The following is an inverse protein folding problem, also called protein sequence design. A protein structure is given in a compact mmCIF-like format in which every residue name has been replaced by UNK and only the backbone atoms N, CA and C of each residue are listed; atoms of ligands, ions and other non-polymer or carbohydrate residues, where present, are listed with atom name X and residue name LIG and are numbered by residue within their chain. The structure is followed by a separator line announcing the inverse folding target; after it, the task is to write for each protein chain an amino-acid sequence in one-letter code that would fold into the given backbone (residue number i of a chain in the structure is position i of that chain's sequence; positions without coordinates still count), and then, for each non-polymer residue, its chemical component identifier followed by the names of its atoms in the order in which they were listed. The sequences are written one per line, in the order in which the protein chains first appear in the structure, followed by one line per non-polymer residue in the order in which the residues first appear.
data_IF_718451660970
#
_entry.id   IF_718451660970
#
_cell.length_a   1.000
_cell.length_b   1.000
_cell.length_c   1.000
_cell.angle_alpha   90.00
_cell.angle_beta   90.00
_cell.angle_gamma   90.00
#
_symmetry.space_group_name_H-M   'P 1'
#
loop_
_entity.id
_entity.type
_entity.pdbx_description
1 polymer ?
#
# COMPACT_ATOMS: atom_id res chain seq x y z
N UNK A 1 28.66 37.95 -10.45
CA UNK A 1 27.79 37.23 -10.28
C UNK A 1 27.69 35.83 -10.68
N UNK A 2 27.70 34.80 -9.75
CA UNK A 2 28.27 33.47 -10.11
C UNK A 2 26.90 32.50 -10.24
N UNK A 3 27.08 32.00 -11.37
CA UNK A 3 26.07 30.79 -12.34
C UNK A 3 26.07 29.69 -10.87
N UNK A 4 24.79 28.92 -10.77
CA UNK A 4 25.06 27.97 -9.56
C UNK A 4 24.67 26.60 -10.08
N UNK A 5 26.41 25.79 -10.14
CA UNK A 5 26.76 24.88 -10.51
C UNK A 5 25.57 23.75 -10.60
N UNK A 6 25.55 23.02 -11.40
CA UNK A 6 25.29 22.08 -11.61
C UNK A 6 25.60 20.58 -10.44
N UNK A 7 24.90 20.39 -9.13
CA UNK A 7 25.53 19.27 -8.95
C UNK A 7 26.31 18.45 -9.77
N UNK A 8 27.30 17.62 -9.43
CA UNK A 8 27.49 16.42 -10.56
C UNK A 8 26.45 15.36 -9.88
N UNK A 9 25.51 14.90 -11.14
CA UNK A 9 24.65 13.68 -11.27
C UNK A 9 26.02 12.38 -11.32
N UNK A 10 26.15 11.74 -10.37
CA UNK A 10 27.39 10.42 -10.63
C UNK A 10 27.95 10.24 -9.09
N UNK A 11 27.51 9.87 -8.00
CA UNK A 11 27.94 9.27 -7.15
C UNK A 11 26.70 7.66 -6.66
N UNK A 12 26.40 7.09 -7.36
CA UNK A 12 26.30 5.93 -7.67
C UNK A 12 27.26 5.24 -7.05
N UNK A 13 27.93 5.06 -5.62
CA UNK A 13 28.15 4.05 -5.16
C UNK A 13 27.79 2.41 -4.77
N UNK A 14 28.48 1.66 -5.24
CA UNK A 14 27.89 0.94 -4.84
C UNK A 14 27.78 0.74 -3.17
N UNK A 15 26.36 0.27 -2.32
CA UNK A 15 26.14 0.55 -1.10
C UNK A 15 27.02 -0.89 -0.34
N UNK A 16 27.59 -0.71 0.21
CA UNK A 16 28.32 -1.84 1.39
C UNK A 16 27.41 -2.11 2.52
N UNK A 17 27.09 -3.23 2.39
CA UNK A 17 25.83 -4.27 3.39
C UNK A 17 26.08 -4.14 4.61
N UNK A 18 27.63 -3.69 5.57
CA UNK A 18 27.82 -3.45 6.80
C UNK A 18 27.85 -1.99 7.27
N UNK A 19 27.42 -1.16 6.44
CA UNK A 19 26.82 0.14 6.90
C UNK A 19 25.17 0.20 8.21
N UNK A 20 25.43 0.98 9.15
CA UNK A 20 24.28 0.95 10.18
C UNK A 20 23.13 1.73 9.34
N UNK A 21 23.23 2.10 8.21
CA UNK A 21 22.03 3.19 7.34
C UNK A 21 22.00 2.32 5.95
N UNK A 22 21.38 1.17 5.95
CA UNK A 22 20.93 0.58 4.31
C UNK A 22 19.92 1.22 3.63
N UNK A 23 19.81 1.56 2.70
CA UNK A 23 19.01 1.49 1.48
C UNK A 23 18.25 0.61 1.15
N UNK A 24 16.81 0.63 1.50
CA UNK A 24 16.09 -0.99 1.07
C UNK A 24 15.44 -0.32 0.22
N UNK A 25 14.65 0.67 -0.29
CA UNK A 25 13.71 1.35 -1.70
C UNK A 25 14.48 2.51 -2.20
N UNK A 26 14.32 2.81 -3.40
CA UNK A 26 14.55 4.07 -4.34
C UNK A 26 13.53 3.86 -4.90
N UNK A 27 12.51 5.20 -5.05
CA UNK A 27 11.33 5.34 -6.47
C UNK A 27 12.10 6.38 -7.29
N UNK A 28 13.84 6.85 -7.19
CA UNK A 28 14.33 7.92 -7.92
C UNK A 28 13.82 9.68 -7.05
N UNK A 29 13.15 10.33 -7.59
CA UNK A 29 12.62 11.09 -7.45
C UNK A 29 11.49 12.20 -6.12
N UNK A 30 10.79 10.57 -5.97
CA UNK A 30 9.36 10.35 -4.90
C UNK A 30 9.93 9.72 -3.69
N UNK A 31 10.09 8.53 -3.44
CA UNK A 31 10.54 8.33 -2.46
C UNK A 31 11.90 7.38 -2.45
N UNK A 32 12.50 7.48 -1.03
CA UNK A 32 13.78 6.55 -0.56
C UNK A 32 13.45 6.30 0.63
N UNK A 33 13.97 4.80 1.18
CA UNK A 33 14.07 4.54 2.78
C UNK A 33 14.85 3.47 2.49
N UNK A 34 15.15 3.91 3.59
CA UNK A 34 16.60 3.69 4.74
C UNK A 34 16.51 2.42 5.51
N UNK A 35 16.95 1.74 6.42
CA UNK A 35 16.76 0.78 7.87
C UNK A 35 17.84 1.07 8.36
N UNK A 36 17.66 1.43 9.21
CA UNK A 36 18.49 1.77 10.43
C UNK A 36 18.39 1.19 12.10
N UNK A 37 19.26 -0.14 11.99
CA UNK A 37 18.63 -0.86 13.26
C UNK A 37 17.36 -1.26 13.37
N UNK A 38 16.46 -1.04 14.28
CA UNK A 38 15.10 -1.46 14.10
C UNK A 38 14.14 -0.29 13.62
N UNK A 39 14.92 0.46 12.72
CA UNK A 39 13.89 1.80 12.40
C UNK A 39 14.18 1.61 10.91
N UNK A 40 12.90 2.40 9.85
CA UNK A 40 12.74 2.68 8.86
C UNK A 40 12.59 4.19 9.03
N UNK A 41 12.97 4.97 7.77
CA UNK A 41 13.57 6.03 8.08
C UNK A 41 12.96 5.89 6.35
N UNK A 42 11.75 6.72 5.88
CA UNK A 42 11.21 7.06 4.52
C UNK A 42 10.91 9.00 4.79
N UNK A 43 12.19 9.01 3.63
CA UNK A 43 11.40 10.18 2.88
C UNK A 43 10.46 10.64 1.76
N UNK A 44 9.70 11.39 1.33
CA UNK A 44 8.87 11.52 0.66
C UNK A 44 8.17 13.03 -0.04
N UNK A 45 9.17 13.06 -1.28
CA UNK A 45 8.40 14.15 -1.97
C UNK A 45 7.27 14.03 -2.71
N UNK A 46 6.22 14.75 -1.90
CA UNK A 46 4.67 14.72 -2.08
C UNK A 46 4.60 15.85 -3.62
N UNK A 47 4.42 15.30 -4.78
CA UNK A 47 3.40 16.15 -5.89
C UNK A 47 2.23 16.92 -5.28
N UNK A 48 2.46 18.01 -6.23
CA UNK A 48 1.60 19.18 -5.66
C UNK A 48 -0.23 18.69 -5.17
N UNK A 49 -0.45 17.64 -6.42
CA UNK A 49 -1.59 16.81 -6.50
C UNK A 49 -1.69 15.90 -4.77
N UNK A 50 -0.41 14.99 -4.35
CA UNK A 50 -1.27 14.54 -3.31
C UNK A 50 -0.31 15.29 -2.14
N UNK A 51 -0.61 16.53 -2.40
CA UNK A 51 -0.11 17.30 -0.63
C UNK A 51 -1.40 17.28 0.22
N UNK A 52 -3.01 17.31 0.26
CA UNK A 52 -3.91 17.08 0.56
C UNK A 52 -4.09 16.09 0.56
N UNK A 53 -2.89 14.93 0.67
CA UNK A 53 -3.45 13.48 1.12
C UNK A 53 -3.57 12.99 2.27
N UNK A 54 -4.21 12.40 3.06
CA UNK A 54 -3.28 11.40 4.67
C UNK A 54 -2.61 10.97 4.45
N UNK A 55 -1.27 11.77 5.20
CA UNK A 55 -0.16 11.27 5.83
C UNK A 55 -0.06 9.84 6.11
N UNK A 56 0.77 9.16 5.99
CA UNK A 56 1.05 7.70 6.42
C UNK A 56 0.46 7.69 8.38
N UNK A 57 1.39 8.84 8.86
CA UNK A 57 1.46 8.49 10.43
C UNK A 57 0.37 8.82 11.24
N UNK A 58 -0.57 9.51 10.26
CA UNK A 58 -2.04 9.78 10.59
C UNK A 58 -2.73 8.55 10.57
N UNK A 59 -2.63 8.08 9.24
CA UNK A 59 -2.96 6.39 9.49
C UNK A 59 -2.68 5.45 10.46
N UNK A 60 -1.31 5.61 10.73
CA UNK A 60 -0.78 4.59 11.61
C UNK A 60 -1.55 4.56 13.13
N UNK A 61 -1.34 6.20 13.42
CA UNK A 61 -1.91 6.54 14.57
C UNK A 61 -3.24 6.15 15.00
N UNK A 62 -3.78 6.36 13.72
CA UNK A 62 -5.55 6.04 14.01
C UNK A 62 -6.21 4.51 14.42
N UNK A 63 -5.08 4.08 13.58
CA UNK A 63 -5.01 2.65 13.66
C UNK A 63 -5.09 1.87 15.08
N UNK A 64 -3.82 2.26 15.15
CA UNK A 64 -2.97 2.13 17.03
C UNK A 64 -4.51 2.21 18.22
N UNK A 65 -5.51 3.05 17.78
CA UNK A 65 -6.54 3.09 18.52
C UNK A 65 -7.76 2.03 18.48
N UNK A 66 -7.56 1.48 17.11
CA UNK A 66 -8.56 1.00 16.99
C UNK A 66 -8.62 -0.81 17.25
N UNK A 67 -8.08 -0.89 18.08
CA UNK A 67 -7.99 -2.46 18.54
C UNK A 67 -7.86 -4.03 17.16
N UNK A 68 -6.56 -3.70 16.43
CA UNK A 68 -7.11 -4.34 15.33
C UNK A 68 -6.36 -5.83 15.46
N UNK A 69 -6.37 -6.74 14.89
CA UNK A 69 -6.00 -8.47 15.29
C UNK A 69 -4.58 -8.32 15.20
N UNK A 70 -4.14 -7.55 13.99
CA UNK A 70 -2.69 -7.83 13.81
C UNK A 70 -1.72 -6.77 13.76
N UNK A 71 -0.43 -6.55 13.46
CA UNK A 71 0.88 -5.61 13.57
C UNK A 71 0.98 -4.66 13.03
N UNK A 72 1.03 -3.49 13.62
CA UNK A 72 1.46 -2.50 12.51
C UNK A 72 2.79 -1.57 12.92
N UNK A 73 3.47 -1.41 12.26
CA UNK A 73 4.60 0.14 12.71
C UNK A 73 4.13 0.83 13.38
N UNK A 74 5.14 1.24 14.63
CA UNK A 74 4.99 2.53 15.36
C UNK A 74 5.37 3.68 15.01
N UNK A 75 4.50 5.20 14.79
CA UNK A 75 5.54 6.28 14.59
C UNK A 75 6.42 6.84 15.57
N UNK A 76 7.36 6.42 15.21
CA UNK A 76 8.81 6.92 16.24
C UNK A 76 9.51 8.19 16.38
N UNK A 77 9.14 9.06 15.12
CA UNK A 77 9.34 10.45 14.37
C UNK A 77 8.56 10.58 13.28
N UNK A 78 7.78 12.07 13.03
CA UNK A 78 7.54 12.63 11.15
C UNK A 78 7.70 13.74 11.43
N UNK A 79 7.90 14.38 10.68
CA UNK A 79 8.27 16.09 10.21
C UNK A 79 8.34 16.32 8.90
N UNK A 80 7.78 17.50 8.57
CA UNK A 80 8.54 18.07 7.01
C UNK A 80 9.49 19.02 7.35
N UNK A 81 10.61 18.62 6.46
CA UNK A 81 11.98 19.55 6.14
C UNK A 81 11.96 19.71 4.74
N UNK A 82 11.91 21.11 5.01
CA UNK A 82 11.53 21.75 3.78
C UNK A 82 9.95 21.42 2.77
N UNK A 83 10.18 20.84 1.30
CA UNK A 83 9.16 20.16 1.08
C UNK A 83 8.72 19.06 1.22
N UNK A 84 9.87 18.31 1.91
CA UNK A 84 10.23 16.99 2.24
C UNK A 84 9.16 15.82 3.21
N UNK A 85 8.30 15.54 3.07
CA UNK A 85 7.64 14.50 4.50
C UNK A 85 8.77 13.88 4.81
N UNK A 86 8.80 13.24 6.51
CA UNK A 86 9.99 12.28 6.52
C UNK A 86 9.35 11.55 7.60
N UNK A 87 9.04 10.43 7.55
CA UNK A 87 8.94 9.38 8.65
C UNK A 87 9.86 8.10 9.15
N UNK A 88 9.54 7.98 10.53
CA UNK A 88 10.76 6.90 11.10
C UNK A 88 9.60 5.86 11.62
N UNK A 89 9.92 5.01 11.37
CA UNK A 89 8.60 4.03 11.68
C UNK A 89 9.76 2.49 12.33
N UNK A 90 8.87 1.90 12.94
CA UNK A 90 9.27 0.46 13.60
C UNK A 90 9.48 -0.51 13.07
N UNK A 91 10.31 -1.40 12.89
CA UNK A 91 10.48 -2.57 12.04
C UNK A 91 9.94 -3.05 12.67
N UNK A 92 9.18 -4.15 11.55
CA UNK A 92 8.14 -5.83 11.83
C UNK A 92 9.06 -6.82 11.76
N UNK A 93 8.67 -7.52 12.94
CA UNK A 93 9.71 -9.47 13.04
C UNK A 93 8.81 -10.07 11.66
N UNK A 94 9.93 -10.81 11.18
CA UNK A 94 9.82 -11.63 10.31
C UNK A 94 10.44 -10.70 8.69
N UNK A 95 10.02 -11.79 7.74
CA UNK A 95 10.30 -10.96 6.59
C UNK A 95 9.27 -10.71 5.41
N UNK A 96 9.04 -10.00 4.42
CA UNK A 96 8.13 -9.60 3.45
C UNK A 96 7.82 -11.09 3.06
N UNK A 97 6.36 -10.90 2.65
CA UNK A 97 5.88 -12.30 2.07
C UNK A 97 6.22 -12.25 0.78
N UNK A 98 6.51 -11.68 -0.15
CA UNK A 98 7.25 -12.12 -1.71
C UNK A 98 8.40 -12.48 -1.19
N UNK A 99 9.22 -12.03 -0.15
CA UNK A 99 10.60 -13.07 0.07
C UNK A 99 10.24 -14.78 0.88
N UNK A 100 8.99 -14.44 1.28
CA UNK A 100 9.26 -16.01 2.16
C UNK A 100 8.34 -17.03 1.04
N UNK A 101 7.67 -16.08 -0.22
CA UNK A 101 6.79 -17.13 -0.58
C UNK A 101 6.97 -18.43 -1.39
N UNK A 102 8.18 -18.57 -1.96
CA UNK A 102 8.72 -19.57 -2.53
C UNK A 102 9.13 -20.68 -1.49
N UNK A 103 9.44 -19.88 -0.45
CA UNK A 103 9.86 -21.11 0.95
C UNK A 103 8.49 -21.44 1.35
N UNK A 104 7.59 -21.39 1.19
CA UNK A 104 6.17 -21.59 2.09
C UNK A 104 5.67 -23.12 1.41
N UNK A 105 5.12 -23.67 1.97
CA UNK A 105 4.34 -24.90 1.40
C UNK A 105 3.00 -24.12 1.34
N UNK A 106 1.98 -25.23 0.75
CA UNK A 106 0.85 -24.66 0.42
C UNK A 106 0.07 -24.43 1.47
N UNK A 107 -0.07 -25.25 2.61
CA UNK A 107 -0.79 -25.33 4.14
C UNK A 107 -0.64 -23.57 4.51
N UNK A 108 1.04 -22.90 3.94
CA UNK A 108 1.31 -21.99 4.76
C UNK A 108 0.95 -20.68 4.16
N UNK A 109 0.69 -20.79 2.71
CA UNK A 109 0.36 -19.82 2.13
C UNK A 109 -1.22 -19.56 2.20
N UNK A 110 -2.07 -21.01 2.28
CA UNK A 110 -3.50 -21.03 2.68
C UNK A 110 -3.60 -20.20 4.02
N UNK A 111 -2.86 -20.43 4.70
CA UNK A 111 -3.12 -20.06 6.28
C UNK A 111 -2.57 -18.53 6.02
N UNK A 112 -2.09 -17.58 5.69
CA UNK A 112 -1.76 -16.38 5.57
C UNK A 112 -2.61 -15.73 4.26
N UNK A 113 -3.21 -16.71 3.58
CA UNK A 113 -4.23 -15.66 2.55
C UNK A 113 -5.71 -15.69 3.90
N UNK A 114 -5.61 -16.32 4.45
CA UNK A 114 -6.82 -16.44 5.20
C UNK A 114 -7.01 -15.60 6.06
N UNK A 115 -5.65 -15.11 6.93
CA UNK A 115 -5.28 -14.00 7.33
C UNK A 115 -5.34 -12.46 7.06
N UNK A 116 -5.10 -12.69 5.74
CA UNK A 116 -5.23 -11.07 4.85
C UNK A 116 -6.39 -10.96 4.72
N UNK A 117 -7.64 -12.44 4.51
CA UNK A 117 -9.33 -12.19 3.90
C UNK A 117 -9.62 -11.85 5.50
N UNK A 118 -9.42 -11.92 6.73
CA UNK A 118 -9.73 -11.47 8.28
C UNK A 118 -9.31 -10.03 8.23
N UNK A 119 -8.01 -9.57 8.29
CA UNK A 119 -7.40 -8.38 7.90
C UNK A 119 -8.84 -7.83 7.37
N UNK A 120 -8.91 -7.75 5.66
CA UNK A 120 -9.64 -7.18 4.72
C UNK A 120 -11.16 -7.21 5.70
N UNK A 121 -11.45 -8.00 6.51
CA UNK A 121 -12.97 -7.93 6.93
C UNK A 121 -12.73 -7.27 8.16
N UNK A 122 -11.70 -7.04 9.07
CA UNK A 122 -11.47 -5.92 9.98
C UNK A 122 -11.60 -4.37 9.83
N UNK A 123 -10.54 -4.43 8.85
CA UNK A 123 -10.53 -3.23 8.26
C UNK A 123 -11.62 -2.49 7.80
N UNK A 124 -12.71 -3.18 7.09
CA UNK A 124 -13.81 -3.11 6.31
C UNK A 124 -15.06 -2.80 7.38
N UNK A 125 -15.03 -3.10 8.63
CA UNK A 125 -15.67 -2.80 10.02
C UNK A 125 -15.61 -1.37 9.87
N UNK A 126 -14.62 -0.60 9.76
CA UNK A 126 -14.57 1.04 9.82
C UNK A 126 -15.04 1.43 8.57
N UNK A 127 -16.03 2.12 8.95
CA UNK A 127 -17.26 3.36 7.75
C UNK A 127 -16.93 5.03 7.45
N UNK A 128 -16.83 5.33 7.13
CA UNK A 128 -17.28 6.74 6.45
C UNK A 128 -18.51 7.35 5.56
N UNK A 129 -18.63 8.17 5.68
CA UNK A 129 -19.61 8.51 4.58
C UNK A 129 -19.24 9.38 3.54
N UNK A 130 -18.28 9.20 3.38
CA UNK A 130 -17.00 9.66 2.12
C UNK A 130 -16.28 8.98 1.53
N UNK A 131 -15.51 9.03 0.63
CA UNK A 131 -13.94 8.32 0.00
C UNK A 131 -12.99 9.84 0.45
N UNK A 132 -11.77 8.85 0.70
CA UNK A 132 -10.95 10.09 1.47
C UNK A 132 -10.50 9.23 2.92
N UNK A 133 -9.40 9.45 3.30
CA UNK A 133 -8.71 8.77 3.90
C UNK A 133 -9.01 9.18 5.77
N UNK A 134 -8.68 8.44 6.57
CA UNK A 134 -8.92 8.36 7.72
C UNK A 134 -9.46 9.42 8.62
N UNK A 135 -8.66 10.65 8.39
CA UNK A 135 -9.01 12.26 9.28
C UNK A 135 -9.87 13.00 7.95
N UNK A 136 -9.94 12.98 7.01
CA UNK A 136 -10.98 13.40 5.81
C UNK A 136 -10.32 14.02 4.82
N UNK A 137 -9.15 13.95 4.86
CA UNK A 137 -8.24 14.31 3.72
C UNK A 137 -8.58 13.54 2.61
N UNK A 138 -8.08 13.40 1.29
CA UNK A 138 -8.14 12.88 0.26
C UNK A 138 -7.32 11.48 0.35
N UNK A 139 -7.52 10.53 -0.92
CA UNK A 139 -7.01 9.25 -0.49
C UNK A 139 -6.07 9.55 -1.91
N UNK A 140 -4.89 8.80 -1.86
CA UNK A 140 -4.20 8.49 -2.59
C UNK A 140 -3.98 7.31 -3.74
N UNK A 141 -5.22 7.19 -3.62
CA UNK A 141 -5.24 5.88 -4.89
C UNK A 141 -5.20 6.47 -6.26
N UNK A 142 -3.86 5.84 -6.65
CA UNK A 142 -3.95 6.41 -8.76
C UNK A 142 -4.22 5.32 -9.03
N UNK A 143 -4.70 4.25 -8.59
CA UNK A 143 -5.88 3.17 -9.72
C UNK A 143 -7.20 2.99 -10.01
N UNK A 144 -7.56 4.35 -8.85
CA UNK A 144 -9.32 4.93 -9.20
C UNK A 144 -9.12 6.19 -10.24
N UNK A 145 -8.08 6.21 -10.74
CA UNK A 145 -7.58 7.50 -11.72
C UNK A 145 -7.66 7.08 -13.52
N UNK A 146 -8.39 7.68 -14.01
CA UNK A 146 -8.54 7.24 -15.18
C UNK A 146 -7.03 6.90 -16.03
N UNK A 147 -6.27 5.63 -16.87
CA UNK A 147 -5.32 6.34 -17.75
C UNK A 147 -5.45 7.42 -18.69
N UNK A 148 -4.40 8.30 -18.65
CA UNK A 148 -4.25 9.06 -19.69
C UNK A 148 -4.65 10.45 -19.29
N UNK A 149 -5.22 10.67 -18.03
CA UNK A 149 -6.31 11.71 -17.14
C UNK A 149 -4.84 11.99 -16.08
N UNK A 150 -4.88 13.46 -15.68
CA UNK A 150 -3.75 13.94 -14.82
C UNK A 150 -4.38 13.17 -13.61
N UNK A 151 -3.37 12.92 -12.38
CA UNK A 151 -3.11 12.28 -11.49
C UNK A 151 -4.43 13.67 -10.55
N UNK A 152 -5.67 13.24 -9.73
CA UNK A 152 -6.35 14.30 -8.92
C UNK A 152 -7.40 13.33 -8.20
N UNK A 153 -6.59 13.54 -6.61
CA UNK A 153 -7.21 12.62 -5.54
C UNK A 153 -7.97 13.52 -4.75
N UNK A 154 -8.80 14.45 -5.77
CA UNK A 154 -10.06 15.55 -4.65
C UNK A 154 -11.37 13.70 -4.91
N UNK A 155 -11.87 14.32 -3.70
CA UNK A 155 -13.25 13.42 -3.25
C UNK A 155 -14.31 12.96 -4.68
N UNK A 156 -14.47 14.58 -5.32
CA UNK A 156 -15.50 14.58 -6.63
C UNK A 156 -14.71 13.58 -7.47
N UNK A 157 -13.76 13.86 -7.79
CA UNK A 157 -13.10 12.98 -8.75
C UNK A 157 -12.67 11.55 -8.65
N UNK A 158 -12.22 11.18 -7.22
CA UNK A 158 -12.82 9.68 -6.67
C UNK A 158 -13.89 9.09 -6.95
N UNK A 159 -15.18 9.48 -6.72
CA UNK A 159 -16.50 9.12 -6.60
C UNK A 159 -17.23 9.23 -7.63
N UNK A 160 -16.54 10.27 -9.01
CA UNK A 160 -17.10 10.14 -10.36
C UNK A 160 -16.49 8.57 -11.19
N UNK A 161 -15.22 8.36 -10.84
CA UNK A 161 -14.43 7.26 -11.27
C UNK A 161 -14.70 6.09 -10.46
N UNK A 162 -15.21 6.20 -9.56
CA UNK A 162 -15.94 4.63 -8.90
C UNK A 162 -17.47 4.45 -9.45
N UNK A 163 -18.20 5.51 -9.65
CA UNK A 163 -19.58 5.41 -10.64
C UNK A 163 -19.29 5.00 -11.52
N UNK A 164 -18.32 5.38 -12.30
CA UNK A 164 -17.87 5.34 -13.79
C UNK A 164 -17.84 3.39 -13.52
N UNK A 165 -16.76 3.04 -12.55
CA UNK A 165 -17.21 1.47 -12.61
C UNK A 165 -17.83 0.61 -12.34
N UNK A 166 -19.03 1.58 -11.44
CA UNK A 166 -20.46 1.16 -11.45
C UNK A 166 -20.44 0.15 -9.87
N UNK A 167 -19.14 0.81 -9.30
CA UNK A 167 -19.45 0.69 -7.45
C UNK A 167 -20.26 1.01 -6.62
N UNK A 168 -20.87 0.79 -5.46
CA UNK A 168 -21.66 1.63 -5.07
C UNK A 168 -21.35 2.46 -4.16
N UNK A 169 -21.54 3.94 -4.75
CA UNK A 169 -21.39 4.56 -3.91
C UNK A 169 -22.14 5.39 -2.81
N UNK A 170 -23.40 4.79 -2.62
CA UNK A 170 -24.33 5.47 -1.41
C UNK A 170 -23.79 6.08 -0.38
N UNK A 171 -22.92 5.79 0.24
CA UNK A 171 -22.67 6.67 1.41
C UNK A 171 -22.23 5.79 2.41
N UNK A 172 -21.81 4.38 2.17
CA UNK A 172 -21.14 3.58 3.12
C UNK A 172 -19.60 3.05 2.81
N UNK A 173 -18.36 3.75 3.01
CA UNK A 173 -17.33 3.53 2.50
C UNK A 173 -16.51 2.67 3.44
N UNK A 174 -15.64 1.66 3.15
CA UNK A 174 -15.34 0.42 3.93
C UNK A 174 -13.48 1.61 3.90
N UNK A 175 -13.01 0.82 5.61
CA UNK A 175 -11.69 1.72 5.19
C UNK A 175 -10.88 0.11 4.47
N UNK A 176 -9.71 0.17 3.82
CA UNK A 176 -8.82 -0.28 3.23
C UNK A 176 -7.53 0.09 2.98
N UNK A 177 -6.86 -0.47 3.06
CA UNK A 177 -5.34 -0.56 3.07
C UNK A 177 -4.71 0.35 1.54
N UNK A 178 -5.26 -0.27 0.39
CA UNK A 178 -5.17 -0.02 -0.86
C UNK A 178 -4.24 -0.06 -1.23
N UNK A 179 -2.97 -0.30 -1.04
CA UNK A 179 -1.84 -1.21 -1.20
C UNK A 179 -1.31 -2.46 -0.35
N UNK A 180 -2.51 -3.37 0.12
CA UNK A 180 -1.82 -4.66 0.29
C UNK A 180 -1.25 -5.67 0.13
N UNK A 181 -0.39 -5.34 -1.19
CA UNK A 181 0.34 -6.42 -1.75
C UNK A 181 1.72 -7.22 -0.91
N UNK A 182 1.87 -8.05 -1.42
CA UNK A 182 3.27 -9.28 -0.22
C UNK A 182 4.30 -8.13 -0.18
N UNK A 183 4.82 -7.41 -0.70
CA UNK A 183 5.85 -6.38 -0.31
C UNK A 183 5.45 -5.73 1.14
N UNK A 184 4.38 -5.45 1.47
CA UNK A 184 3.79 -4.42 2.64
C UNK A 184 3.33 -5.60 3.23
N UNK A 185 3.48 -6.91 3.42
CA UNK A 185 2.74 -8.11 4.34
C UNK A 185 3.94 -8.79 4.58
N UNK A 186 4.50 -8.49 6.27
CA UNK A 186 5.49 -9.46 6.92
C UNK A 186 4.91 -10.42 7.87
N UNK A 187 5.62 -11.47 7.45
CA UNK A 187 4.70 -12.83 7.88
C UNK A 187 6.40 -13.40 9.00
N UNK A 188 6.21 -13.84 10.13
CA UNK A 188 6.79 -14.92 10.85
C UNK A 188 6.63 -16.46 10.49
N UNK A 189 6.76 -16.86 9.96
CA UNK A 189 6.51 -18.12 9.87
C UNK A 189 5.92 -19.25 10.97
N UNK A 190 7.82 -19.14 11.88
CA UNK A 190 7.92 -19.62 12.90
C UNK A 190 6.47 -19.42 14.22
N UNK A 191 6.50 -18.16 14.32
CA UNK A 191 5.50 -18.01 15.53
C UNK A 191 3.80 -17.23 14.82
N UNK A 192 3.75 -18.09 13.37
CA UNK A 192 2.77 -17.33 12.79
C UNK A 192 2.09 -16.12 12.77
N UNK A 193 3.19 -14.85 13.11
CA UNK A 193 2.99 -13.53 13.19
C UNK A 193 2.82 -12.90 11.77
N UNK A 194 2.56 -12.16 11.51
CA UNK A 194 1.88 -11.29 10.35
C UNK A 194 1.52 -9.92 10.91
N UNK A 195 2.19 -8.94 10.05
CA UNK A 195 2.37 -7.41 10.35
C UNK A 195 1.85 -6.96 9.21
N UNK A 196 1.50 -5.51 8.63
CA UNK A 196 0.85 -4.81 7.74
C UNK A 196 1.85 -3.50 7.63
N UNK A 197 2.68 -3.19 6.74
CA UNK A 197 3.18 -1.79 6.37
C UNK A 197 2.71 -0.75 5.40
N UNK A 198 3.11 0.28 5.32
CA UNK A 198 3.16 1.36 4.31
C UNK A 198 1.71 1.80 3.86
N UNK A 199 1.58 2.53 4.88
CA UNK A 199 0.03 2.56 5.08
C UNK A 199 -1.00 4.08 4.09
N UNK A 200 0.29 4.33 3.16
CA UNK A 200 0.09 5.50 2.82
C UNK A 200 -1.15 5.29 1.96
N UNK A 201 -1.60 4.73 1.88
CA UNK A 201 -2.82 4.62 0.45
C UNK A 201 -3.67 4.53 0.94
N UNK A 202 -3.90 4.33 2.73
CA UNK A 202 -4.46 3.75 3.24
C UNK A 202 -6.28 4.57 3.12
N UNK A 203 -7.37 4.02 3.22
CA UNK A 203 -8.36 5.05 3.06
C UNK A 203 -9.83 4.30 3.10
N UNK A 204 -11.17 5.07 2.87
CA UNK A 204 -12.54 4.74 3.04
C UNK A 204 -12.65 4.27 1.46
N UNK A 205 -12.96 3.71 1.13
CA UNK A 205 -13.26 3.08 -0.77
C UNK A 205 -14.77 2.54 -0.62
N UNK A 206 -14.98 2.03 -1.75
CA UNK A 206 -16.40 1.10 -2.27
C UNK A 206 -15.77 -0.12 -1.85
N UNK A 207 -17.00 -1.10 -0.96
CA UNK A 207 -16.36 -2.18 -0.59
C UNK A 207 -15.90 -3.42 -1.78
N UNK A 208 -16.55 -3.08 -3.02
CA UNK A 208 -16.12 -3.65 -4.71
C UNK A 208 -14.55 -3.43 -4.79
N UNK A 209 -13.68 -2.15 -4.51
CA UNK A 209 -12.68 -2.08 -4.46
C UNK A 209 -11.75 -2.97 -3.96
N UNK A 210 -11.84 -3.34 -2.69
CA UNK A 210 -10.90 -4.15 -1.60
C UNK A 210 -10.67 -5.19 -2.16
N UNK A 211 -11.55 -6.42 -3.19
CA UNK A 211 -11.14 -7.48 -3.78
C UNK A 211 -10.92 -6.91 -4.94
N UNK A 212 -11.17 -5.90 -6.23
CA UNK A 212 -10.82 -5.80 -7.42
C UNK A 212 -9.19 -5.36 -7.51
N UNK A 213 -9.04 -4.86 -6.35
CA UNK A 213 -6.96 -4.47 -6.11
C UNK A 213 -6.42 -6.00 -6.50
N UNK A 214 -7.11 -6.65 -5.76
CA UNK A 214 -5.91 -8.18 -5.54
C UNK A 214 -5.97 -8.46 -7.01
N UNK A 215 -7.43 -8.61 -7.70
CA UNK A 215 -7.55 -9.21 -9.05
C UNK A 215 -6.73 -8.21 -10.52
N UNK A 216 -6.68 -7.40 -10.20
CA UNK A 216 -6.13 -6.47 -11.61
C UNK A 216 -4.65 -6.36 -11.00
N UNK A 217 -4.28 -6.67 -9.89
CA UNK A 217 -2.46 -6.78 -9.79
C UNK A 217 -1.94 -5.38 -9.84
N UNK A 218 -2.94 -4.49 -9.20
CA UNK A 218 -2.66 -2.74 -9.75
C UNK A 218 -1.87 -2.45 -8.28
N UNK A 219 -0.79 -1.76 -8.59
CA UNK A 219 -0.12 -1.28 -7.44
C UNK A 219 1.43 -2.62 -7.02
N UNK A 220 1.51 -2.74 -5.10
CA UNK A 220 2.24 -3.83 -5.22
C UNK A 220 1.29 -5.11 -4.68
N UNK A 221 0.54 -5.45 -5.95
CA UNK A 221 -0.39 -6.54 -5.71
C UNK A 221 0.55 -7.77 -6.35
N UNK A 222 1.75 -7.59 -7.03
CA UNK A 222 2.44 -8.44 -7.37
C UNK A 222 3.85 -8.61 -6.82
N UNK A 223 3.99 -10.30 -7.02
CA UNK A 223 5.29 -10.70 -6.77
C UNK A 223 6.36 -10.06 -7.46
N UNK A 224 7.70 -9.49 -6.73
CA UNK A 224 9.07 -9.13 -7.12
C UNK A 224 9.04 -10.01 -7.29
N UNK A 225 8.97 -11.03 -7.92
CA UNK A 225 10.23 -12.10 -7.66
C UNK A 225 11.04 -12.12 -9.14
N UNK A 226 12.14 -12.20 -9.21
CA UNK A 226 13.28 -11.76 -10.29
C UNK A 226 13.42 -13.34 -10.86
N UNK A 227 12.90 -14.39 -10.33
CA UNK A 227 12.87 -15.92 -11.13
C UNK A 227 11.24 -16.56 -11.26
N UNK A 228 10.24 -15.79 -10.54
CA UNK A 228 8.81 -16.20 -11.02
C UNK A 228 8.63 -16.04 -12.36
N UNK A 229 7.77 -17.00 -12.80
CA UNK A 229 6.90 -17.21 -14.13
C UNK A 229 5.66 -15.84 -13.92
N UNK A 230 5.53 -15.58 -14.95
CA UNK A 230 4.00 -14.89 -15.19
C UNK A 230 2.85 -15.41 -14.24
N UNK A 231 2.21 -16.85 -14.17
CA UNK A 231 1.45 -17.43 -13.31
C UNK A 231 2.02 -16.97 -11.67
N UNK A 232 3.30 -17.46 -11.23
CA UNK A 232 3.73 -17.19 -9.62
C UNK A 232 3.17 -15.62 -9.43
N UNK A 233 3.37 -14.42 -10.22
CA UNK A 233 3.57 -13.67 -9.86
C UNK A 233 2.04 -12.67 -9.61
N UNK A 234 1.41 -13.48 -10.23
CA UNK A 234 -0.28 -13.27 -10.04
C UNK A 234 -0.86 -14.32 -8.86
N UNK A 235 -0.20 -15.25 -8.14
CA UNK A 235 -0.64 -16.41 -7.65
C UNK A 235 -1.22 -15.99 -6.13
N UNK A 236 -0.66 -14.81 -5.77
CA UNK A 236 -1.08 -14.00 -4.35
C UNK A 236 -2.27 -13.38 -4.41
N UNK A 237 -2.34 -12.66 -5.61
CA UNK A 237 -3.77 -11.72 -5.95
C UNK A 237 -4.99 -12.52 -6.16
N UNK A 238 -4.54 -13.78 -6.92
CA UNK A 238 -5.77 -14.41 -6.86
C UNK A 238 -6.44 -15.65 -6.27
N UNK A 239 -5.13 -16.49 -5.27
CA UNK A 239 -5.54 -16.69 -4.41
C UNK A 239 -6.53 -15.75 -3.24
N UNK A 240 -6.00 -14.73 -2.95
CA UNK A 240 -6.68 -14.07 -1.74
C UNK A 240 -8.22 -13.52 -2.74
N UNK A 241 -7.95 -13.26 -3.75
CA UNK A 241 -9.13 -12.59 -4.65
C UNK A 241 -10.43 -14.03 -4.42
N UNK A 242 -9.95 -15.22 -4.97
CA UNK A 242 -10.62 -15.96 -4.51
C UNK A 242 -11.27 -16.45 -3.32
N UNK A 243 -10.53 -16.16 -2.40
CA UNK A 243 -10.71 -16.59 -0.45
C UNK A 243 -11.52 -15.13 -0.05
N UNK A 244 -11.64 -14.26 -0.65
CA UNK A 244 -12.35 -12.58 -0.56
C UNK A 244 -13.78 -13.07 -1.32
N UNK A 245 -13.86 -13.40 -2.58
CA UNK A 245 -14.87 -14.14 -3.01
C UNK A 245 -16.18 -14.86 -2.17
N UNK A 246 -15.15 -16.41 -1.68
CA UNK A 246 -16.03 -16.59 -0.86
C UNK A 246 -16.38 -16.29 0.66
N UNK A 247 -15.62 -15.38 1.06
CA UNK A 247 -16.09 -14.89 2.16
C UNK A 247 -17.24 -13.51 1.64
N UNK A 248 -17.80 -13.21 0.62
CA UNK A 248 -18.65 -12.52 -0.16
C UNK A 248 -18.69 -11.19 -0.39
N UNK A 249 -16.92 -10.99 -0.94
CA UNK A 249 -16.51 -9.77 -1.30
C UNK A 249 -16.89 -9.41 -2.96
N UNK A 250 -17.67 -8.87 -3.21
CA UNK A 250 -17.83 -8.44 -4.77
C UNK A 250 -17.00 -7.76 -4.87
N UNK A 251 -16.31 -7.30 -6.77
CA UNK A 251 -15.28 -7.10 -7.34
C UNK A 251 -16.01 -6.20 -8.62
N UNK A 252 -15.25 -5.77 -8.75
CA UNK A 252 -15.74 -4.81 -10.36
C UNK A 252 -14.36 -5.12 -11.47
N UNK A 253 -13.66 -6.20 -11.66
CA UNK A 253 -12.37 -6.06 -12.28
C UNK A 253 -12.73 -6.17 -13.66
N UNK A 254 -13.34 -6.61 -14.14
CA UNK A 254 -13.78 -6.69 -15.48
C UNK A 254 -14.31 -5.15 -16.32
N UNK A 255 -15.13 -4.99 -15.39
CA UNK A 255 -15.73 -3.34 -15.74
C UNK A 255 -13.90 -2.48 -15.14
N UNK A 256 -13.54 -2.37 -14.77
CA UNK A 256 -11.77 -2.26 -14.60
C UNK A 256 -11.21 -2.47 -15.73
N UNK A 257 -11.02 -3.55 -16.17
CA UNK A 257 -10.37 -3.74 -17.23
C UNK A 257 -10.73 -2.86 -18.97
N UNK A 258 -12.14 -2.61 -18.61
CA UNK A 258 -12.65 -2.42 -20.11
C UNK A 258 -12.44 -0.61 -19.46
N UNK A 259 -12.62 0.06 -18.85
CA UNK A 259 -12.46 0.79 -18.22
C UNK A 259 -10.92 1.65 -18.49
N UNK A 260 -10.10 0.69 -18.05
CA UNK A 260 -8.88 1.23 -18.63
C UNK A 260 -8.17 0.76 -20.07
N UNK A 261 -9.23 0.39 -21.26
CA UNK A 261 -8.92 0.41 -22.79
C UNK A 261 -9.17 1.34 -23.46
N UNK A 262 -9.91 2.36 -22.68
CA UNK A 262 -10.61 3.55 -22.97
C UNK A 262 -9.99 5.23 -22.75
#
# INVERSE_FOLDING_TARGET
MANPQHAPRDLIGEVDQNTIIQKVHDAGDVVSVWKVGQAFIKAVDYPPFMRDATLEHVTINALHTKGISFAIPNVLYNAYWEDRYMIITSAMTGVTLDKAWLSMDQETREYYADRVVDICKEMAKFEAGYIGGIDGNSLAETFLTKPGEPYEYSRNTLLKNCMALRMDCTGSFKFYHCDLGPMNIIVDVKNRGISVIDWERAGFVPIEWIKTKFLEGTGAMYFDCVMATNGDRMAWGKLVGEKLGQAGFKDVAEMYREWHKK
#
